data_IF_651052543068
#
_entry.id   IF_651052543068
#
_cell.length_a   1.000
_cell.length_b   1.000
_cell.length_c   1.000
_cell.angle_alpha   90.00
_cell.angle_beta   90.00
_cell.angle_gamma   90.00
#
_symmetry.space_group_name_H-M   'P 1'
#
loop_
_entity.id
_entity.type
_entity.pdbx_description
1 polymer ?
#
# COMPACT_ATOMS: atom_id res chain seq x y z
N UNK A 1 -5.84 3.64 -16.00
CA UNK A 1 -6.36 2.81 -15.35
C UNK A 1 -7.41 1.77 -15.96
N UNK A 2 -8.63 2.34 -16.38
CA UNK A 2 -9.73 1.76 -17.17
C UNK A 2 -9.10 1.17 -19.04
N UNK A 3 -8.32 1.25 -19.34
CA UNK A 3 -7.85 1.30 -20.33
C UNK A 3 -6.56 0.11 -20.70
N UNK A 4 -5.97 0.49 -19.06
CA UNK A 4 -5.27 -0.84 -18.96
C UNK A 4 -5.35 -2.09 -18.51
N UNK A 5 -6.91 -1.82 -17.76
CA UNK A 5 -7.87 -3.08 -17.10
C UNK A 5 -8.31 -4.07 -18.54
N UNK A 6 -8.52 -3.06 -19.33
CA UNK A 6 -9.06 -3.82 -20.94
C UNK A 6 -8.41 -4.62 -21.59
N UNK A 7 -6.89 -4.45 -21.58
CA UNK A 7 -6.09 -5.17 -21.70
C UNK A 7 -5.91 -6.59 -21.21
N UNK A 8 -6.37 -6.59 -20.15
CA UNK A 8 -5.78 -7.48 -19.20
C UNK A 8 -6.16 -8.94 -19.60
N UNK A 9 -7.06 -9.26 -20.76
CA UNK A 9 -7.77 -10.65 -21.07
C UNK A 9 -7.60 -10.94 -22.54
N UNK A 10 -7.01 -9.82 -23.79
CA UNK A 10 -6.72 -9.77 -24.62
C UNK A 10 -5.13 -10.81 -25.04
N UNK A 11 -5.60 -11.30 -26.24
CA UNK A 11 -4.31 -13.04 -26.12
C UNK A 11 -3.35 -12.53 -26.65
N UNK A 12 -2.86 -11.13 -27.12
CA UNK A 12 -1.84 -9.95 -27.25
C UNK A 12 -0.60 -9.76 -26.15
N UNK A 13 -1.73 -9.75 -25.13
CA UNK A 13 -1.24 -9.30 -23.48
C UNK A 13 -1.40 -9.76 -22.45
N UNK A 14 -0.15 -10.95 -22.47
CA UNK A 14 -0.39 -12.27 -21.78
C UNK A 14 0.84 -11.86 -20.18
N UNK A 15 0.21 -11.38 -19.09
CA UNK A 15 0.77 -11.08 -18.13
C UNK A 15 0.80 -12.22 -16.85
N UNK A 16 -0.17 -13.33 -17.23
CA UNK A 16 -0.28 -14.00 -16.06
C UNK A 16 -1.23 -13.81 -14.61
N UNK A 17 -2.15 -12.44 -15.44
CA UNK A 17 -2.83 -11.88 -14.61
C UNK A 17 -1.90 -10.62 -13.40
N UNK A 18 -2.92 -10.10 -13.00
CA UNK A 18 -1.95 -8.97 -11.35
C UNK A 18 -2.65 -8.65 -10.55
N UNK A 19 -1.87 -8.52 -9.55
CA UNK A 19 -2.74 -8.43 -8.25
C UNK A 19 -2.78 -6.98 -8.00
N UNK A 20 -3.93 -6.00 -8.58
CA UNK A 20 -3.75 -4.46 -8.08
C UNK A 20 -4.13 -4.49 -6.58
N UNK A 21 -3.48 -3.91 -5.91
CA UNK A 21 -3.54 -3.56 -4.36
C UNK A 21 -4.05 -2.17 -4.34
N UNK A 22 -4.92 -1.95 -3.87
CA UNK A 22 -5.40 -0.29 -3.61
C UNK A 22 -5.35 0.05 -2.49
N UNK A 23 -4.67 1.01 -1.67
CA UNK A 23 -4.68 1.49 -0.51
C UNK A 23 -5.39 2.58 -0.04
N UNK A 24 -6.97 2.53 -0.38
CA UNK A 24 -7.63 3.10 -0.15
C UNK A 24 -8.17 4.09 1.08
N UNK A 25 -7.83 5.55 1.32
CA UNK A 25 -7.20 6.22 2.52
C UNK A 25 -8.78 6.77 2.74
N UNK A 26 -9.72 6.80 1.65
CA UNK A 26 -11.22 7.61 1.58
C UNK A 26 -10.81 9.09 1.53
N UNK A 27 -9.86 9.50 1.22
CA UNK A 27 -9.84 10.86 0.82
C UNK A 27 -8.75 11.18 -0.37
N UNK A 28 -9.40 12.45 -0.90
CA UNK A 28 -8.28 12.64 -2.60
C UNK A 28 -7.76 14.30 -2.25
N UNK A 29 -6.83 14.40 -1.41
CA UNK A 29 -6.51 15.68 -1.22
C UNK A 29 -7.21 16.20 -0.22
N UNK A 30 -8.49 16.94 -0.33
CA UNK A 30 -9.33 17.47 -0.03
C UNK A 30 -10.92 17.02 -0.08
N UNK A 31 -11.24 15.87 -0.98
CA UNK A 31 -12.19 15.45 -1.73
C UNK A 31 -12.36 14.09 -1.15
N UNK A 32 -14.02 14.10 -0.57
CA UNK A 32 -14.66 12.58 -0.56
C UNK A 32 -15.08 12.05 -1.33
N UNK A 33 -14.85 10.53 -0.79
CA UNK A 33 -15.22 10.11 -1.62
C UNK A 33 -16.81 9.72 -2.56
N UNK A 34 -17.51 10.59 -1.62
CA UNK A 34 -18.95 11.35 -2.11
C UNK A 34 -19.04 12.11 -3.39
N UNK A 35 -17.94 12.95 -3.36
CA UNK A 35 -17.75 14.44 -4.35
C UNK A 35 -16.79 13.67 -5.20
N UNK A 36 -16.09 12.50 -5.62
CA UNK A 36 -14.88 12.04 -6.19
C UNK A 36 -15.21 11.35 -7.03
N UNK A 37 -16.21 10.39 -6.87
CA UNK A 37 -16.74 9.30 -7.76
C UNK A 37 -18.53 9.22 -7.40
N UNK A 38 -18.65 8.59 -8.99
CA UNK A 38 -20.36 8.24 -8.70
C UNK A 38 -20.71 6.69 -8.56
N UNK A 39 -19.77 6.08 -8.19
CA UNK A 39 -19.36 4.45 -8.08
C UNK A 39 -19.52 4.23 -6.64
N UNK A 40 -19.87 3.33 -5.92
CA UNK A 40 -20.10 2.68 -4.32
C UNK A 40 -18.21 2.75 -4.21
N UNK A 41 -17.63 1.80 -4.27
CA UNK A 41 -16.68 1.44 -4.69
C UNK A 41 -15.68 2.42 -5.84
N UNK A 42 -13.92 2.91 -5.46
CA UNK A 42 -13.16 3.18 -6.16
C UNK A 42 -12.89 2.07 -6.88
N UNK A 43 -12.93 0.80 -6.93
CA UNK A 43 -12.70 -0.54 -7.61
C UNK A 43 -13.33 -0.90 -8.08
N UNK A 44 -14.68 -0.41 -8.33
CA UNK A 44 -15.71 -0.77 -8.76
C UNK A 44 -15.76 -0.65 -10.69
N UNK A 45 -14.38 -0.22 -11.23
CA UNK A 45 -14.06 -0.16 -12.85
C UNK A 45 -13.47 -1.16 -12.90
N UNK A 46 -13.20 -2.21 -11.58
CA UNK A 46 -12.67 -4.01 -12.25
C UNK A 46 -13.85 -4.88 -12.43
N UNK A 47 -15.19 -4.34 -12.04
CA UNK A 47 -16.01 -4.79 -12.46
C UNK A 47 -16.39 -4.80 -14.04
N UNK A 48 -16.04 -3.97 -14.39
CA UNK A 48 -16.04 -3.78 -16.30
C UNK A 48 -15.26 -4.76 -16.82
N UNK A 49 -13.97 -5.52 -16.27
CA UNK A 49 -13.62 -6.51 -16.77
C UNK A 49 -13.53 -8.00 -16.06
N UNK A 50 -14.49 -8.21 -15.34
CA UNK A 50 -15.03 -9.45 -14.30
C UNK A 50 -13.65 -9.72 -13.55
N UNK A 51 -12.75 -8.75 -12.92
CA UNK A 51 -12.01 -9.26 -12.13
C UNK A 51 -12.72 -9.08 -10.55
N UNK A 52 -11.92 -9.97 -9.42
CA UNK A 52 -12.66 -9.86 -8.20
C UNK A 52 -12.34 -9.32 -7.76
N UNK A 53 -12.86 -8.11 -6.86
CA UNK A 53 -12.50 -6.78 -5.66
C UNK A 53 -12.66 -7.98 -4.29
N UNK A 54 -11.56 -7.98 -3.83
CA UNK A 54 -11.18 -8.27 -2.19
C UNK A 54 -11.47 -6.88 -1.43
N UNK A 55 -12.49 -6.82 -0.47
CA UNK A 55 -12.60 -5.47 0.48
C UNK A 55 -11.79 -5.87 1.63
N UNK A 56 -11.10 -5.19 2.17
CA UNK A 56 -10.24 -5.77 3.56
C UNK A 56 -10.61 -4.58 4.50
N UNK A 57 -10.32 -4.35 5.57
CA UNK A 57 -10.23 -3.64 6.82
C UNK A 57 -8.42 -3.37 6.72
N UNK A 58 -7.89 -2.38 6.51
CA UNK A 58 -6.55 -2.13 6.41
C UNK A 58 -5.86 -2.14 8.19
N UNK A 59 -6.89 -1.94 9.83
CA UNK A 59 -6.28 -2.00 10.48
C UNK A 59 -6.14 -3.65 11.35
N UNK A 60 -6.66 -4.37 10.17
CA UNK A 60 -6.86 -5.84 10.65
C UNK A 60 -5.92 -6.49 9.78
N UNK A 61 -4.27 -6.68 10.51
CA UNK A 61 -3.81 -7.70 9.31
C UNK A 61 -3.66 -8.62 9.25
N UNK A 62 -4.26 -9.49 9.86
CA UNK A 62 -4.91 -10.85 9.92
C UNK A 62 -5.72 -10.94 8.59
N UNK A 63 -6.63 -10.59 8.36
CA UNK A 63 -7.44 -10.56 7.26
C UNK A 63 -6.45 -9.77 6.15
N UNK A 64 -5.86 -8.72 5.95
CA UNK A 64 -5.29 -8.35 4.99
C UNK A 64 -4.32 -9.56 4.42
N UNK A 65 -3.50 -10.15 5.33
CA UNK A 65 -2.68 -11.47 5.00
C UNK A 65 -3.50 -12.32 4.32
N UNK A 66 -4.97 -12.64 4.84
CA UNK A 66 -5.54 -13.56 3.93
C UNK A 66 -6.34 -13.41 2.51
N UNK A 67 -6.61 -12.16 2.97
CA UNK A 67 -6.68 -11.19 1.52
C UNK A 67 -5.76 -11.15 -0.02
N UNK A 68 -4.79 -11.33 0.80
CA UNK A 68 -3.20 -11.21 -0.25
C UNK A 68 -3.22 -12.47 -0.65
N UNK A 69 -3.40 -13.55 0.58
CA UNK A 69 -3.04 -15.19 -0.33
C UNK A 69 -4.16 -15.46 -1.19
N UNK A 70 -5.69 -15.44 -0.91
CA UNK A 70 -6.54 -15.39 -1.94
C UNK A 70 -6.54 -15.05 -3.46
N UNK A 71 -6.15 -13.64 -2.91
CA UNK A 71 -5.43 -13.28 -4.36
C UNK A 71 -4.56 -13.64 -5.30
N UNK A 72 -3.23 -13.83 -4.27
CA UNK A 72 -2.31 -15.22 -4.89
C UNK A 72 -2.57 -15.85 -5.65
N UNK A 73 -3.65 -17.06 -5.09
CA UNK A 73 -4.06 -18.14 -4.85
C UNK A 73 -4.93 -17.84 -6.53
N UNK A 74 -5.88 -17.29 -6.80
CA UNK A 74 -6.39 -17.08 -7.66
C UNK A 74 -5.69 -16.62 -8.83
N UNK A 75 -4.65 -15.39 -9.11
CA UNK A 75 -3.68 -15.17 -9.49
C UNK A 75 -3.47 -16.39 -10.50
N UNK A 76 -2.52 -17.20 -9.65
CA UNK A 76 -1.65 -18.39 -9.75
C UNK A 76 -2.47 -19.59 -10.23
N UNK A 77 -3.81 -19.74 -10.20
CA UNK A 77 -4.54 -20.56 -11.03
C UNK A 77 -5.31 -20.48 -11.80
N UNK A 78 -5.92 -18.99 -11.87
CA UNK A 78 -6.71 -18.56 -13.43
C UNK A 78 -6.25 -17.87 -14.03
N UNK A 79 -4.44 -17.20 -13.97
CA UNK A 79 -4.16 -16.35 -14.54
C UNK A 79 -4.71 -15.31 -14.65
N UNK A 80 -5.68 -14.34 -14.17
CA UNK A 80 -6.70 -12.99 -14.25
C UNK A 80 -6.18 -12.21 -12.88
N UNK A 81 -6.46 -10.96 -13.91
CA UNK A 81 -6.51 -10.15 -12.98
C UNK A 81 -7.46 -10.43 -11.44
N UNK A 82 -6.70 -9.68 -10.38
CA UNK A 82 -7.63 -9.44 -8.59
C UNK A 82 -7.34 -8.35 -8.12
N UNK A 83 -8.47 -7.65 -7.37
CA UNK A 83 -7.87 -6.93 -6.89
C UNK A 83 -8.57 -6.25 -5.30
N UNK A 84 -7.54 -6.24 -4.62
CA UNK A 84 -7.52 -6.10 -3.43
C UNK A 84 -7.99 -4.42 -2.83
N UNK A 85 -8.85 -4.20 -2.07
CA UNK A 85 -9.12 -2.83 -1.86
C UNK A 85 -9.08 -3.27 -0.19
N UNK A 86 -7.46 -2.69 0.04
CA UNK A 86 -7.43 -2.18 1.58
C UNK A 86 -8.09 -0.70 1.87
N UNK A 87 -9.18 -0.74 2.21
CA UNK A 87 -10.03 0.02 3.54
C UNK A 87 -9.10 0.56 4.80
N UNK A 88 -8.69 2.13 4.21
CA UNK A 88 -7.95 1.97 5.52
C UNK A 88 -8.41 4.00 5.58
N UNK A 89 -7.28 4.63 6.45
CA UNK A 89 -7.33 6.11 6.46
C UNK A 89 -5.97 7.24 6.47
N UNK A 90 -5.39 8.33 5.74
CA UNK A 90 -4.66 8.70 5.90
C UNK A 90 -4.29 9.18 7.23
N UNK A 91 -3.40 9.28 7.79
CA UNK A 91 -3.07 9.86 8.99
C UNK A 91 -2.32 11.19 8.84
N UNK A 92 -1.64 11.59 8.14
CA UNK A 92 -1.02 13.20 7.89
C UNK A 92 -1.66 13.58 6.61
N UNK A 93 -1.27 14.72 6.20
CA UNK A 93 -1.72 15.43 5.44
C UNK A 93 -1.31 14.78 3.87
N UNK A 94 -1.98 15.51 3.01
CA UNK A 94 -1.53 15.13 1.68
C UNK A 94 -0.39 15.10 1.04
N UNK A 95 0.58 16.25 1.83
CA UNK A 95 2.26 16.56 2.18
C UNK A 95 2.52 16.98 3.06
N UNK A 96 3.68 17.34 3.12
CA UNK A 96 4.88 18.15 3.99
C UNK A 96 3.76 19.26 4.65
N UNK A 97 3.35 20.42 3.84
CA UNK A 97 2.50 21.86 3.95
C UNK A 97 0.85 21.55 4.00
N UNK A 98 0.71 19.94 4.29
CA UNK A 98 -1.11 19.79 4.21
C UNK A 98 -0.95 19.76 5.77
N UNK A 99 -2.04 20.58 6.53
CA UNK A 99 -3.01 20.21 7.75
C UNK A 99 -4.07 20.47 7.14
N UNK A 100 -4.42 18.51 7.42
CA UNK A 100 -5.90 18.37 6.95
C UNK A 100 -6.59 18.65 8.06
N UNK A 101 -6.30 18.70 9.67
CA UNK A 101 -7.20 19.15 10.33
C UNK A 101 -7.89 20.93 9.74
N UNK A 102 -7.75 21.60 9.25
CA UNK A 102 -8.15 22.50 8.59
C UNK A 102 -9.61 22.17 7.88
N UNK A 103 -9.53 21.43 6.61
CA UNK A 103 -9.93 20.75 5.51
C UNK A 103 -11.25 19.58 6.21
N UNK A 104 -10.75 18.97 7.05
CA UNK A 104 -11.47 17.53 7.71
C UNK A 104 -11.46 17.74 9.18
N UNK A 105 -11.48 18.40 10.08
CA UNK A 105 -11.87 18.60 11.13
C UNK A 105 -11.74 17.32 12.29
N UNK A 106 -13.25 17.72 11.60
CA UNK A 106 -14.34 15.91 12.28
C UNK A 106 -13.49 14.25 12.12
N UNK A 107 -13.08 14.46 10.66
CA UNK A 107 -12.28 13.13 10.34
C UNK A 107 -10.80 12.94 11.33
N UNK A 108 -10.33 13.92 11.39
CA UNK A 108 -8.86 14.01 11.89
C UNK A 108 -8.97 14.09 13.19
N UNK A 109 -9.92 14.41 13.99
CA UNK A 109 -10.31 14.07 15.50
C UNK A 109 -10.40 12.88 15.74
N UNK A 110 -10.95 12.17 15.28
CA UNK A 110 -11.31 10.43 15.08
C UNK A 110 -10.27 9.86 15.09
N UNK A 111 -9.25 10.36 13.93
CA UNK A 111 -8.13 9.58 13.62
C UNK A 111 -7.03 9.70 14.90
N UNK A 112 -7.10 11.47 15.06
CA UNK A 112 -6.14 11.54 16.78
C UNK A 112 -6.57 10.79 17.62
N UNK A 113 -7.60 10.13 17.95
CA UNK A 113 -7.91 9.52 19.41
C UNK A 113 -7.83 7.93 18.77
N UNK A 114 -7.89 7.56 17.75
CA UNK A 114 -7.73 6.13 17.07
C UNK A 114 -6.15 5.48 17.58
N UNK A 115 -6.26 4.33 18.06
CA UNK A 115 -5.27 3.60 18.39
C UNK A 115 -4.45 2.92 17.24
N UNK A 116 -3.20 2.92 17.25
CA UNK A 116 -2.34 2.30 15.55
C UNK A 116 -2.74 0.87 15.84
N UNK A 117 -2.62 0.37 14.42
CA UNK A 117 -2.72 -0.67 14.00
C UNK A 117 -2.64 -1.72 14.72
N UNK A 118 -1.04 -1.34 15.13
CA UNK A 118 -0.19 -2.09 15.98
C UNK A 118 -0.68 -3.09 16.84
N UNK A 119 -0.98 -1.77 17.63
CA UNK A 119 -1.54 -1.70 19.21
C UNK A 119 -2.68 -2.44 19.61
N UNK A 120 -3.58 -2.28 18.87
CA UNK A 120 -5.20 -3.05 18.31
C UNK A 120 -4.83 -4.68 17.96
N UNK A 121 -3.73 -5.06 16.85
CA UNK A 121 -3.60 -6.09 16.48
C UNK A 121 -2.94 -6.86 17.94
N UNK A 122 -1.96 -6.25 18.79
CA UNK A 122 -1.10 -6.63 19.83
C UNK A 122 -1.89 -7.21 20.82
N UNK A 123 -3.25 -5.95 21.18
CA UNK A 123 -4.08 -6.26 22.27
C UNK A 123 -5.42 -7.62 21.72
N UNK A 124 -5.81 -7.66 20.56
CA UNK A 124 -6.70 -8.96 20.24
C UNK A 124 -5.67 -10.14 20.19
N UNK A 125 -4.49 -10.48 19.76
CA UNK A 125 -3.73 -12.13 20.00
C UNK A 125 -3.46 -11.75 21.81
N UNK A 126 -2.80 -10.87 22.83
CA UNK A 126 -3.26 -11.15 23.64
C UNK A 126 -4.27 -11.42 24.18
N UNK A 127 -5.44 -10.76 23.89
CA UNK A 127 -6.88 -11.03 24.25
C UNK A 127 -7.38 -12.39 24.40
N UNK A 128 -6.57 -12.75 23.03
CA UNK A 128 -6.94 -14.63 22.66
C UNK A 128 -5.93 -15.41 22.81
N UNK A 129 -4.79 -14.99 23.43
CA UNK A 129 -4.23 -15.78 24.17
C UNK A 129 -3.16 -16.44 23.02
N UNK A 130 -2.62 -16.09 21.83
CA UNK A 130 -1.97 -16.27 20.53
C UNK A 130 -1.18 -16.25 21.10
N UNK A 131 -0.43 -15.01 21.99
CA UNK A 131 0.71 -14.56 22.55
C UNK A 131 0.64 -13.43 24.14
N UNK A 132 1.67 -13.61 24.24
CA UNK A 132 1.84 -13.13 26.16
C UNK A 132 2.06 -11.54 25.87
N UNK A 133 1.74 -10.61 26.63
CA UNK A 133 2.10 -8.95 26.85
C UNK A 133 3.63 -8.64 26.57
N UNK A 134 4.27 -9.96 27.28
CA UNK A 134 6.06 -9.45 27.37
C UNK A 134 6.62 -10.44 26.07
N UNK A 135 6.07 -11.14 25.15
CA UNK A 135 6.54 -11.82 24.19
C UNK A 135 6.10 -10.53 22.85
N UNK A 136 4.99 -9.67 23.32
CA UNK A 136 4.85 -8.39 22.33
C UNK A 136 5.61 -7.54 22.33
N UNK A 137 5.87 -7.20 23.62
CA UNK A 137 7.21 -6.16 24.11
C UNK A 137 8.53 -6.70 23.74
N UNK A 138 8.67 -7.62 23.59
CA UNK A 138 10.39 -8.20 23.35
C UNK A 138 10.12 -7.72 21.48
N UNK A 139 8.96 -8.20 20.95
CA UNK A 139 9.30 -8.23 19.77
C UNK A 139 9.21 -6.39 19.19
N UNK A 140 8.07 -5.61 19.67
CA UNK A 140 8.79 -4.60 19.66
C UNK A 140 9.97 -3.49 20.21
N UNK A 141 11.00 -4.56 21.21
CA UNK A 141 12.06 -3.96 21.30
C UNK A 141 13.25 -4.53 20.16
N UNK A 142 12.94 -5.79 20.14
CA UNK A 142 13.82 -6.35 18.96
C UNK A 142 13.70 -5.62 17.89
N UNK A 143 12.63 -4.78 17.02
CA UNK A 143 12.36 -4.12 15.82
C UNK A 143 12.90 -2.78 16.31
N UNK A 144 12.69 -2.10 17.38
CA UNK A 144 13.35 -0.79 17.44
C UNK A 144 15.06 -1.23 17.73
N UNK A 145 15.62 -2.23 18.14
CA UNK A 145 16.72 -1.85 18.01
C UNK A 145 17.53 -2.52 16.61
N UNK A 146 16.75 -3.16 16.02
CA UNK A 146 17.30 -3.37 14.37
C UNK A 146 16.89 -1.86 13.82
N UNK A 147 16.19 -1.26 13.63
CA UNK A 147 16.42 -0.02 12.95
C UNK A 147 16.73 0.83 13.55
N UNK A 148 17.74 1.03 14.65
CA UNK A 148 18.61 2.00 15.36
C UNK A 148 20.16 1.32 14.75
N UNK A 149 20.21 -0.44 15.31
CA UNK A 149 21.42 -0.23 14.47
C UNK A 149 21.91 -0.41 12.51
N UNK A 150 20.64 -0.20 11.86
CA UNK A 150 20.58 0.31 10.73
C UNK A 150 20.38 1.65 10.69
N UNK A 151 20.19 2.10 11.11
CA UNK A 151 20.12 3.72 11.07
C UNK A 151 21.49 3.92 11.66
N UNK A 152 22.52 3.53 12.32
CA UNK A 152 23.89 3.62 12.86
C UNK A 152 24.64 3.63 11.51
N UNK A 153 24.77 2.44 11.13
CA UNK A 153 25.15 1.62 9.99
C UNK A 153 25.42 2.76 8.48
N UNK A 154 24.31 3.44 8.59
CA UNK A 154 23.75 3.77 7.03
C UNK A 154 24.55 4.94 7.62
N UNK A 155 24.42 5.74 8.59
CA UNK A 155 24.92 7.22 8.98
C UNK A 155 26.45 7.41 9.03
N UNK A 156 26.90 6.12 9.27
CA UNK A 156 28.76 5.56 9.34
C UNK A 156 28.84 4.83 7.85
N UNK A 157 28.13 4.42 6.96
CA UNK A 157 28.48 4.22 5.20
C UNK A 157 28.76 5.75 4.58
N UNK A 158 29.79 5.79 4.06
CA UNK A 158 30.00 6.92 3.29
C UNK A 158 29.22 6.72 2.16
N UNK A 159 28.97 7.92 1.99
CA UNK A 159 28.07 7.86 0.69
C UNK A 159 29.24 7.54 -0.91
N UNK A 160 28.45 6.45 -1.18
CA UNK A 160 29.33 6.02 -2.46
C UNK A 160 29.14 7.13 -3.96
N UNK A 161 29.94 7.70 -4.34
CA UNK A 161 29.73 8.74 -5.26
C UNK A 161 28.47 8.00 -6.61
N UNK A 162 27.51 8.39 -6.93
CA UNK A 162 26.64 8.12 -7.68
C UNK A 162 27.55 8.06 -9.02
N UNK A 163 27.49 7.03 -9.78
CA UNK A 163 27.97 6.93 -11.29
C UNK A 163 27.50 8.16 -11.81
N UNK A 164 28.72 9.01 -12.07
CA UNK A 164 27.65 9.61 -13.06
C UNK A 164 27.70 9.21 -14.51
N UNK A 165 26.88 9.05 -15.24
CA UNK A 165 26.75 8.58 -16.79
C UNK A 165 27.57 9.41 -17.32
N UNK A 166 28.61 8.52 -17.97
CA UNK A 166 29.25 9.18 -18.21
C UNK A 166 28.74 9.55 -20.10
N UNK A 167 29.08 11.32 -20.05
CA UNK A 167 28.70 11.58 -21.28
C UNK A 167 29.33 10.23 -22.59
N UNK A 168 28.67 9.67 -22.87
CA UNK A 168 29.16 8.99 -24.34
C UNK A 168 29.04 10.11 -25.30
N UNK A 169 30.50 10.26 -25.29
CA UNK A 169 30.97 11.26 -26.50
C UNK A 169 30.84 10.44 -27.66
N UNK A 170 30.01 9.97 -28.32
CA UNK A 170 29.23 9.04 -29.85
C UNK A 170 30.13 10.50 -30.76
N UNK A 171 31.05 10.28 -30.77
CA UNK A 171 31.23 11.57 -32.41
C UNK A 171 30.95 10.89 -33.18
N UNK A 172 29.94 11.29 -33.99
CA UNK A 172 29.90 10.46 -35.73
C UNK A 172 30.81 10.60 -36.38
N UNK A 173 31.78 9.56 -37.27
CA UNK A 173 32.38 9.59 -37.90
C UNK A 173 31.84 10.26 -39.25
N UNK A 174 32.09 11.12 -40.04
CA UNK A 174 31.46 11.54 -40.94
C UNK A 174 32.00 10.02 -42.72
N UNK A 175 30.83 9.65 -43.03
CA UNK A 175 31.06 8.61 -43.99
C UNK A 175 31.23 9.33 -44.77
N UNK A 176 32.62 9.27 -45.69
CA UNK A 176 32.40 9.33 -47.23
C UNK A 176 31.69 8.90 -48.09
#
# INVERSE_FOLDING_TARGET
VYETLQMSQLGGYRTGGTIHVIVNNQVGFTTSPRDGRSSTYCTDVAKAVGAPVLHVNGDDPASVVHAARIAYEYRQTFHRDVVVDVVCYRRRGHNEGDDPSFTQPHMYGLIAEKRSTRKLYTENLVGRGDITQEEADQALQDFRQRLERVFTETNAAQPQPVPTVGESSGALAPTA
#
